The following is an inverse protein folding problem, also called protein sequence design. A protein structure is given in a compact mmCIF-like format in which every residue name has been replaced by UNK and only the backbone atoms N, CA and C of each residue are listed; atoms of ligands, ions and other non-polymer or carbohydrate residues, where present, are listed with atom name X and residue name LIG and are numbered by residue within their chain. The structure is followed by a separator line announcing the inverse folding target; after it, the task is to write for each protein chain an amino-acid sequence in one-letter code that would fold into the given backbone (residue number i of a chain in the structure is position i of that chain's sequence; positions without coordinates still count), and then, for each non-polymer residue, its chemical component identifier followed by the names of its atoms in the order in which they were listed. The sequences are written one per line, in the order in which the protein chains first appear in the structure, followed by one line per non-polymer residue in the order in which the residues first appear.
data_IF_915507435022
#
_entry.id   IF_915507435022
#
_cell.length_a   1.000
_cell.length_b   1.000
_cell.length_c   1.000
_cell.angle_alpha   90.00
_cell.angle_beta   90.00
_cell.angle_gamma   90.00
#
_symmetry.space_group_name_H-M   'P 1'
#
loop_
_entity.id
_entity.type
_entity.pdbx_description
1 polymer ?
#
# COMPACT_ATOMS: atom_id res chain seq x y z
N UNK A 1 16.38 0.15 -10.13
CA UNK A 1 15.15 0.39 -8.76
C UNK A 1 14.50 -1.14 -9.44
N UNK A 2 14.07 -1.19 -7.77
CA UNK A 2 12.78 -2.62 -7.91
C UNK A 2 11.50 -2.54 -8.35
N UNK A 3 10.98 -3.38 -9.08
CA UNK A 3 9.55 -3.15 -9.01
C UNK A 3 8.63 -4.52 -8.31
N UNK A 4 7.07 -3.88 -8.52
CA UNK A 4 6.67 -4.57 -7.33
C UNK A 4 4.73 -4.79 -8.18
N UNK A 5 4.10 -5.59 -7.51
CA UNK A 5 1.96 -5.54 -7.71
C UNK A 5 2.10 -6.28 -6.49
N UNK A 6 0.72 -5.46 -6.55
CA UNK A 6 0.19 -6.54 -5.52
C UNK A 6 -0.55 -8.06 -5.61
N UNK A 7 -0.33 -8.54 -4.33
CA UNK A 7 -0.16 -9.57 -4.15
C UNK A 7 -1.39 -10.36 -4.66
N UNK A 8 -3.21 -9.81 -4.84
CA UNK A 8 -3.90 -10.28 -5.93
C UNK A 8 -4.04 -10.20 -7.31
N UNK A 9 -2.69 -9.68 -7.35
CA UNK A 9 -2.84 -9.84 -9.47
C UNK A 9 -2.52 -11.17 -9.18
N UNK A 10 -1.65 -12.24 -8.78
CA UNK A 10 -1.33 -13.30 -9.23
C UNK A 10 -1.45 -14.29 -7.72
N UNK A 11 -1.61 -14.25 -7.33
CA UNK A 11 -2.21 -15.34 -6.22
C UNK A 11 -3.84 -15.16 -5.36
N UNK A 12 -4.50 -15.60 -5.32
CA UNK A 12 -5.48 -16.30 -4.91
C UNK A 12 -5.65 -17.17 -3.61
N UNK A 13 -5.87 -16.59 -2.34
CA UNK A 13 -6.17 -16.92 -0.92
C UNK A 13 -4.58 -17.97 -0.58
N UNK A 14 -4.55 -19.26 -0.95
CA UNK A 14 -3.01 -19.50 -0.19
C UNK A 14 -1.97 -19.87 -1.38
N UNK A 15 -2.99 -20.01 -2.55
CA UNK A 15 -2.21 -20.19 -4.48
C UNK A 15 -0.60 -19.23 -4.01
N UNK A 16 0.29 -19.17 -2.96
CA UNK A 16 1.30 -17.83 -3.83
C UNK A 16 2.56 -18.83 -3.93
N UNK A 17 2.56 -19.94 -3.42
CA UNK A 17 3.97 -20.79 -4.49
C UNK A 17 3.85 -20.00 -6.37
N UNK A 18 2.84 -20.46 -6.19
CA UNK A 18 2.61 -20.56 -8.34
C UNK A 18 2.78 -18.89 -8.41
N UNK A 19 1.72 -18.30 -7.56
CA UNK A 19 1.74 -17.15 -7.79
C UNK A 19 3.25 -16.24 -8.00
N UNK A 20 3.83 -16.64 -6.46
CA UNK A 20 5.57 -15.74 -6.90
C UNK A 20 6.21 -16.85 -7.92
N UNK A 21 6.36 -17.76 -8.25
CA UNK A 21 6.82 -18.51 -9.37
C UNK A 21 6.20 -17.17 -10.74
N UNK A 22 5.32 -17.11 -10.92
CA UNK A 22 4.92 -16.16 -11.91
C UNK A 22 5.06 -15.07 -11.88
N UNK A 23 5.19 -14.42 -10.72
CA UNK A 23 5.62 -12.76 -10.74
C UNK A 23 7.15 -12.45 -10.61
N UNK A 24 7.60 -13.58 -10.81
CA UNK A 24 9.02 -13.82 -11.24
C UNK A 24 9.29 -14.01 -12.60
N UNK A 25 8.88 -15.04 -13.20
CA UNK A 25 8.99 -15.12 -14.45
C UNK A 25 8.42 -14.38 -15.84
N UNK A 26 7.68 -13.18 -14.96
CA UNK A 26 7.57 -12.04 -15.54
C UNK A 26 8.62 -10.51 -15.71
N UNK A 27 9.32 -10.84 -14.59
CA UNK A 27 10.09 -10.13 -14.56
C UNK A 27 10.09 -9.28 -13.22
N UNK A 28 9.22 -9.26 -11.89
CA UNK A 28 9.31 -8.63 -10.34
C UNK A 28 10.26 -9.32 -9.57
N UNK A 29 10.35 -8.10 -9.09
CA UNK A 29 10.90 -8.29 -7.79
C UNK A 29 10.61 -8.27 -6.67
N UNK A 30 9.43 -7.60 -6.57
CA UNK A 30 8.68 -7.58 -4.95
C UNK A 30 7.38 -7.85 -5.23
N UNK A 31 6.28 -7.78 -4.10
CA UNK A 31 5.18 -8.03 -4.06
C UNK A 31 4.46 -6.97 -2.79
N UNK A 32 3.80 -6.12 -2.90
CA UNK A 32 3.08 -5.98 -1.71
C UNK A 32 1.38 -6.97 -1.36
N UNK A 33 1.96 -7.32 -0.11
CA UNK A 33 1.34 -8.41 0.70
C UNK A 33 0.04 -8.02 1.04
N UNK A 34 -1.05 -8.62 0.49
CA UNK A 34 -2.87 -7.93 0.75
C UNK A 34 -3.46 -8.82 1.17
N UNK A 35 -3.08 -10.39 1.48
CA UNK A 35 -3.63 -11.30 2.16
C UNK A 35 -4.26 -11.42 2.85
N UNK A 36 -4.06 -10.81 4.13
CA UNK A 36 -4.99 -10.71 5.34
C UNK A 36 -5.84 -9.31 5.56
N UNK A 37 -5.82 -8.51 4.21
CA UNK A 37 -6.52 -7.06 4.28
C UNK A 37 -8.60 -7.42 4.91
N UNK A 38 -8.45 -8.83 4.69
CA UNK A 38 -9.57 -9.16 5.55
C UNK A 38 -9.54 -9.15 6.84
N UNK A 39 -10.76 -8.42 7.56
CA UNK A 39 -10.76 -8.94 8.78
C UNK A 39 -11.64 -9.83 9.19
N UNK A 40 -12.43 -10.69 8.16
CA UNK A 40 -12.55 -12.07 9.11
C UNK A 40 -12.01 -13.18 7.89
N UNK A 41 -10.73 -12.72 7.64
CA UNK A 41 -9.85 -14.07 7.73
C UNK A 41 -10.03 -15.04 8.75
N UNK A 42 -9.72 -16.52 8.25
CA UNK A 42 -9.32 -17.16 9.25
C UNK A 42 -8.30 -17.14 10.18
N UNK A 43 -7.06 -16.57 9.28
CA UNK A 43 -5.55 -16.45 9.77
C UNK A 43 -5.66 -15.61 11.25
N UNK A 44 -6.69 -14.94 11.48
CA UNK A 44 -6.62 -13.61 12.66
C UNK A 44 -7.43 -14.60 13.99
N UNK A 45 -7.53 -15.99 13.86
CA UNK A 45 -8.47 -17.29 14.77
C UNK A 45 -7.03 -18.17 15.35
N UNK A 46 -5.94 -17.83 14.34
CA UNK A 46 -4.79 -18.59 14.89
C UNK A 46 -3.93 -18.41 15.87
N UNK A 47 -3.54 -19.54 16.54
CA UNK A 47 -2.77 -19.71 17.80
C UNK A 47 -1.28 -18.55 17.67
N UNK A 48 -0.94 -18.06 18.38
CA UNK A 48 0.49 -17.23 17.96
C UNK A 48 1.40 -17.67 16.96
N UNK A 49 1.79 -19.52 17.57
CA UNK A 49 2.85 -20.44 17.17
C UNK A 49 2.33 -20.25 15.51
N UNK A 50 0.66 -20.94 15.39
CA UNK A 50 0.88 -21.44 13.82
C UNK A 50 0.51 -20.02 12.66
N UNK A 51 0.06 -18.75 13.81
CA UNK A 51 0.29 -17.39 12.93
C UNK A 51 1.75 -16.79 12.09
N UNK A 52 2.39 -17.39 13.38
CA UNK A 52 4.01 -17.00 13.02
C UNK A 52 4.31 -18.11 11.76
N UNK A 53 3.71 -19.24 12.22
CA UNK A 53 4.72 -20.27 10.97
C UNK A 53 3.84 -20.21 9.74
N UNK A 54 2.32 -19.75 9.87
CA UNK A 54 2.18 -19.34 8.28
C UNK A 54 2.88 -18.41 7.81
N UNK A 55 3.11 -17.45 8.19
CA UNK A 55 3.86 -16.29 7.64
C UNK A 55 5.18 -16.51 7.18
N UNK A 56 5.94 -17.53 8.20
CA UNK A 56 7.07 -17.61 7.75
C UNK A 56 7.27 -18.16 6.61
N UNK A 57 6.51 -19.28 6.58
CA UNK A 57 6.05 -20.04 5.42
C UNK A 57 5.88 -19.17 4.11
N UNK A 58 5.20 -18.29 4.32
CA UNK A 58 5.11 -17.47 3.21
C UNK A 58 6.21 -16.75 2.58
N UNK A 59 7.10 -16.22 4.02
CA UNK A 59 8.30 -15.67 3.58
C UNK A 59 8.90 -16.50 2.76
N UNK A 60 9.48 -18.14 3.03
CA UNK A 60 10.63 -18.82 2.55
C UNK A 60 9.88 -18.98 0.91
N UNK A 61 8.77 -19.40 0.72
CA UNK A 61 8.20 -19.46 -0.35
C UNK A 61 8.48 -18.23 -0.95
N UNK A 62 8.18 -17.37 -0.77
CA UNK A 62 8.77 -16.00 -1.74
C UNK A 62 9.97 -15.84 -1.94
N UNK A 63 11.00 -16.06 -0.68
CA UNK A 63 12.41 -16.05 -0.87
C UNK A 63 13.20 -17.06 -1.70
N UNK A 64 12.45 -18.61 -1.75
CA UNK A 64 12.63 -19.28 -2.38
C UNK A 64 12.37 -19.15 -4.27
N UNK A 65 11.67 -18.36 -4.28
CA UNK A 65 10.87 -18.04 -5.92
C UNK A 65 12.01 -16.10 -6.19
N UNK A 66 12.79 -15.87 -5.13
CA UNK A 66 13.54 -14.58 -5.65
C UNK A 66 12.43 -13.29 -5.90
N UNK A 67 11.30 -13.35 -4.71
CA UNK A 67 10.51 -12.43 -4.44
C UNK A 67 10.50 -11.83 -2.81
N UNK A 68 10.70 -10.32 -2.99
CA UNK A 68 10.68 -9.91 -1.66
C UNK A 68 9.61 -9.50 -1.42
N UNK A 69 9.22 -9.71 -0.13
CA UNK A 69 7.65 -8.61 0.64
C UNK A 69 8.11 -7.96 0.83
N UNK A 70 7.91 -6.36 -0.24
CA UNK A 70 8.35 -5.39 -0.19
C UNK A 70 7.38 -4.40 1.25
N UNK A 71 6.35 -4.42 0.93
CA UNK A 71 5.27 -4.02 1.60
C UNK A 71 4.03 -4.98 2.34
N UNK A 72 2.79 -4.05 2.88
CA UNK A 72 2.13 -5.44 3.54
C UNK A 72 0.87 -4.63 3.38
N UNK A 73 0.07 -4.81 3.15
CA UNK A 73 -1.18 -3.84 2.75
C UNK A 73 -2.03 -3.97 4.27
N UNK A 74 -2.41 -3.10 5.09
CA UNK A 74 -3.37 -3.48 6.35
C UNK A 74 -4.82 -3.87 5.76
N UNK A 75 -5.86 -4.08 6.60
CA UNK A 75 -6.98 -4.29 6.20
C UNK A 75 -7.99 -3.23 5.81
N UNK A 76 -8.79 -3.29 4.91
CA UNK A 76 -9.55 -1.95 4.19
C UNK A 76 -10.47 -1.95 5.35
N UNK A 77 -10.55 -0.47 6.36
CA UNK A 77 -11.96 0.22 6.80
C UNK A 77 -13.11 0.13 5.83
N UNK A 78 -14.02 -0.77 6.41
CA UNK A 78 -15.12 -0.83 5.60
C UNK A 78 -16.18 0.65 6.28
N UNK A 79 -16.87 1.14 5.79
CA UNK A 79 -17.57 2.21 5.88
C UNK A 79 -17.98 2.32 7.27
N UNK A 80 -17.93 1.47 8.15
CA UNK A 80 -18.49 1.44 9.08
C UNK A 80 -17.43 1.55 10.72
N UNK A 81 -16.45 0.53 9.61
CA UNK A 81 -15.55 -0.26 10.94
C UNK A 81 -14.45 0.84 11.90
N UNK A 82 -14.49 2.10 11.70
CA UNK A 82 -13.78 3.11 12.54
C UNK A 82 -14.98 4.42 13.30
N UNK A 83 -15.91 4.47 13.11
CA UNK A 83 -17.18 5.07 13.47
C UNK A 83 -17.09 5.33 15.01
N UNK A 84 -17.30 4.26 15.74
CA UNK A 84 -17.00 4.34 17.01
C UNK A 84 -15.83 4.24 17.92
N UNK A 85 -15.49 4.50 18.90
CA UNK A 85 -14.22 4.28 19.61
C UNK A 85 -14.21 2.69 19.64
N UNK A 86 -15.33 1.88 19.89
CA UNK A 86 -15.29 0.76 20.27
C UNK A 86 -14.67 0.20 18.70
N UNK A 87 -15.29 0.75 17.66
CA UNK A 87 -14.79 -0.16 16.83
C UNK A 87 -13.13 0.53 16.17
N UNK A 88 -12.95 1.33 16.40
CA UNK A 88 -11.63 1.95 16.55
C UNK A 88 -10.52 1.05 17.39
N UNK A 89 -11.12 0.65 18.05
CA UNK A 89 -10.12 -0.22 18.86
C UNK A 89 -10.11 -1.25 18.18
N UNK A 90 -11.23 -1.91 18.13
CA UNK A 90 -11.07 -3.51 17.64
C UNK A 90 -9.73 -3.38 15.66
N UNK A 91 -9.98 -2.26 15.25
CA UNK A 91 -9.42 -2.60 14.19
C UNK A 91 -8.26 -1.92 14.53
N UNK A 92 -7.51 -0.84 15.12
CA UNK A 92 -6.38 -0.84 15.92
C UNK A 92 -5.70 -2.58 16.44
N UNK A 93 -6.19 -3.34 17.07
CA UNK A 93 -5.89 -4.74 17.47
C UNK A 93 -5.73 -5.68 15.85
N UNK A 94 -5.99 -5.36 15.24
CA UNK A 94 -6.09 -6.08 13.97
C UNK A 94 -4.57 -5.85 13.13
N UNK A 95 -4.79 -3.84 13.16
CA UNK A 95 -3.13 -3.42 13.08
C UNK A 95 -2.20 -3.80 13.91
N UNK A 96 -2.11 -4.36 14.69
CA UNK A 96 -1.37 -4.80 15.61
C UNK A 96 -0.90 -6.38 15.46
N UNK A 97 -1.85 -6.60 15.47
CA UNK A 97 -1.64 -8.17 14.50
C UNK A 97 -1.14 -8.12 13.30
N UNK A 98 -1.33 -7.49 12.50
CA UNK A 98 -0.82 -7.58 11.03
C UNK A 98 0.34 -6.80 10.80
N UNK A 99 1.18 -5.67 12.18
CA UNK A 99 2.43 -5.29 12.15
C UNK A 99 3.45 -6.38 12.31
N UNK A 100 2.72 -7.89 13.38
CA UNK A 100 3.12 -8.31 14.18
C UNK A 100 3.56 -10.25 12.30
N UNK A 101 2.41 -9.61 11.59
CA UNK A 101 2.78 -10.15 10.58
C UNK A 101 3.74 -9.74 9.60
N UNK A 102 3.95 -8.54 9.29
CA UNK A 102 4.71 -7.60 7.88
C UNK A 102 6.39 -8.57 8.57
N UNK A 103 6.42 -8.40 9.90
CA UNK A 103 7.75 -8.87 10.60
C UNK A 103 7.80 -10.48 10.31
N UNK A 104 7.22 -11.25 10.37
CA UNK A 104 7.54 -12.75 10.22
C UNK A 104 7.20 -13.08 8.38
N UNK A 105 6.60 -11.70 7.56
CA UNK A 105 7.36 -12.01 6.27
C UNK A 105 7.87 -11.53 5.74
N UNK A 106 9.33 -11.38 7.24
CA UNK A 106 10.61 -10.28 6.46
C UNK A 106 10.09 -9.01 6.01
N UNK A 107 8.73 -8.46 5.71
CA UNK A 107 8.25 -7.15 5.33
C UNK A 107 8.82 -6.01 6.63
N UNK A 108 9.14 -4.76 6.04
CA UNK A 108 9.70 -3.80 6.73
C UNK A 108 9.21 -2.42 6.05
N UNK A 109 7.72 -2.83 5.69
CA UNK A 109 6.71 -1.43 5.48
C UNK A 109 5.54 -1.88 5.46
N UNK A 110 4.35 -1.24 6.36
CA UNK A 110 3.33 -1.70 6.48
C UNK A 110 2.17 -0.26 6.37
N UNK A 111 1.49 -0.18 5.04
CA UNK A 111 0.51 0.49 4.27
C UNK A 111 -0.67 0.00 5.49
N UNK A 112 -0.83 1.74 6.04
CA UNK A 112 -2.18 1.87 6.10
C UNK A 112 -3.05 3.17 6.40
N UNK A 113 -4.66 2.78 6.12
CA UNK A 113 -5.18 3.73 5.76
C UNK A 113 -5.75 4.77 7.05
N UNK A 114 -5.59 6.06 6.88
CA UNK A 114 -5.86 6.97 7.83
C UNK A 114 -7.58 6.35 8.50
N UNK A 115 -7.98 6.18 9.92
CA UNK A 115 -9.33 6.19 10.23
C UNK A 115 -10.50 7.28 9.49
N UNK A 116 -11.63 7.09 9.42
CA UNK A 116 -12.83 7.43 8.93
C UNK A 116 -13.57 8.33 9.36
N UNK A 117 -13.95 8.66 10.82
CA UNK A 117 -14.96 8.43 12.03
C UNK A 117 -16.00 8.67 11.63
N UNK A 118 -16.49 9.83 10.37
CA UNK A 118 -17.46 9.98 9.77
C UNK A 118 -18.02 9.03 8.36
N UNK A 119 -17.15 8.16 8.09
CA UNK A 119 -17.41 7.63 6.68
C UNK A 119 -15.96 8.06 5.38
N UNK A 120 -16.24 7.00 4.59
CA UNK A 120 -15.52 7.42 3.66
C UNK A 120 -15.41 8.92 2.47
N UNK A 121 -17.03 9.66 2.61
CA UNK A 121 -16.89 10.23 1.85
C UNK A 121 -17.63 11.67 1.67
N UNK A 122 -17.44 11.91 3.48
CA UNK A 122 -18.00 12.47 4.30
C UNK A 122 -17.19 13.79 5.05
N UNK A 123 -17.90 14.92 4.62
CA UNK A 123 -17.16 15.93 5.46
C UNK A 123 -17.66 15.88 6.86
N UNK A 124 -16.92 15.57 7.63
CA UNK A 124 -16.95 15.43 9.09
C UNK A 124 -15.95 16.50 9.90
N UNK A 125 -15.94 16.73 11.26
CA UNK A 125 -15.21 17.53 12.12
C UNK A 125 -13.45 17.05 11.79
N UNK A 126 -12.83 18.10 11.19
CA UNK A 126 -11.46 17.94 10.49
C UNK A 126 -10.38 17.82 11.74
N UNK A 127 -11.01 18.56 12.99
CA UNK A 127 -9.98 18.00 13.92
C UNK A 127 -10.06 17.22 14.89
N UNK A 128 -11.55 16.31 15.03
CA UNK A 128 -11.76 15.32 15.28
C UNK A 128 -11.03 13.89 14.35
N UNK A 129 -11.05 13.99 13.63
CA UNK A 129 -10.46 13.21 12.30
C UNK A 129 -9.12 13.15 12.48
N UNK A 130 -8.45 14.60 12.49
CA UNK A 130 -7.04 14.18 12.50
C UNK A 130 -6.22 13.92 13.78
N UNK A 131 -6.81 14.01 15.33
CA UNK A 131 -6.89 13.37 16.02
C UNK A 131 -7.02 12.06 16.52
N UNK A 132 -7.64 11.67 16.22
CA UNK A 132 -8.20 10.34 16.48
C UNK A 132 -6.87 9.45 15.51
N UNK A 133 -6.19 10.19 14.33
CA UNK A 133 -5.35 9.05 13.29
C UNK A 133 -4.03 9.59 13.88
N UNK A 134 -3.78 10.88 14.99
CA UNK A 134 -2.69 10.96 15.89
C UNK A 134 -3.02 10.27 16.96
N UNK A 135 -3.72 9.81 17.74
CA UNK A 135 -3.92 8.84 18.72
C UNK A 135 -3.77 7.20 18.47
N UNK A 136 -3.92 6.97 16.96
CA UNK A 136 -3.73 5.41 16.47
C UNK A 136 -2.44 5.33 16.35
N UNK A 137 -1.72 6.22 15.14
CA UNK A 137 -0.38 6.32 14.84
C UNK A 137 0.12 5.88 16.28
N UNK A 138 -0.09 6.85 17.36
CA UNK A 138 0.65 6.77 18.72
C UNK A 138 0.54 5.39 19.24
N UNK A 139 -0.38 4.84 19.35
CA UNK A 139 -0.82 3.80 19.36
C UNK A 139 -0.46 2.39 18.98
N UNK A 140 -0.03 2.63 17.74
CA UNK A 140 0.79 1.62 16.82
C UNK A 140 2.18 1.93 16.70
N UNK A 141 3.13 2.82 17.68
CA UNK A 141 4.77 2.88 17.19
C UNK A 141 4.96 1.98 17.97
N UNK A 142 4.41 1.65 19.25
CA UNK A 142 5.37 0.92 19.97
C UNK A 142 5.13 -0.54 19.70
N UNK A 143 4.49 -0.86 18.74
CA UNK A 143 4.81 -2.12 17.84
C UNK A 143 5.24 -2.49 16.42
N UNK A 144 5.34 -0.97 16.34
CA UNK A 144 6.21 -0.78 14.98
C UNK A 144 8.02 -0.92 15.44
N UNK A 145 8.22 -0.18 16.55
CA UNK A 145 9.32 -0.22 17.07
C UNK A 145 10.15 -1.80 17.50
N UNK A 146 9.09 -2.10 18.19
CA UNK A 146 8.91 -3.75 18.56
C UNK A 146 9.45 -4.74 17.45
N UNK A 147 8.72 -4.77 16.23
CA UNK A 147 8.96 -5.50 15.13
C UNK A 147 9.92 -5.06 14.08
N UNK A 148 9.97 -3.92 14.24
CA UNK A 148 11.34 -3.57 13.49
C UNK A 148 10.66 -3.06 12.13
N UNK A 149 9.11 -2.47 12.22
CA UNK A 149 8.25 -1.98 10.99
C UNK A 149 8.35 -0.88 10.40
N UNK A 150 7.90 -0.14 9.66
CA UNK A 150 7.55 1.50 9.62
C UNK A 150 6.11 1.61 9.14
N UNK A 151 5.43 2.19 9.76
CA UNK A 151 3.64 2.49 9.31
C UNK A 151 3.82 3.39 8.02
N UNK A 152 3.41 3.19 6.90
CA UNK A 152 2.94 4.56 5.80
C UNK A 152 1.75 4.19 5.56
N UNK A 153 1.65 5.83 6.40
CA UNK A 153 0.21 6.19 6.30
C UNK A 153 -0.21 6.67 4.73
N UNK A 154 -1.12 6.18 4.40
CA UNK A 154 -1.69 6.38 2.77
C UNK A 154 -2.85 7.31 2.39
N UNK A 155 -2.78 8.09 1.30
CA UNK A 155 -3.31 9.17 0.86
C UNK A 155 -4.80 8.36 0.23
N UNK A 156 -5.98 8.55 0.50
CA UNK A 156 -7.02 8.24 0.31
C UNK A 156 -7.96 8.75 -1.48
N UNK A 157 -8.80 7.87 -1.86
CA UNK A 157 -9.71 9.17 -3.09
C UNK A 157 -10.73 9.30 -2.55
N UNK A 158 -10.87 9.41 -1.54
CA UNK A 158 -12.37 10.20 -0.67
C UNK A 158 -12.38 11.71 -0.64
N UNK A 159 -12.99 12.49 -1.92
CA UNK A 159 -13.00 14.38 -2.24
C UNK A 159 -13.40 14.69 -0.89
N UNK A 160 -14.38 14.38 -0.01
CA UNK A 160 -15.37 15.32 1.12
C UNK A 160 -14.51 14.97 2.53
N UNK A 161 -13.28 14.22 2.79
CA UNK A 161 -12.35 13.58 3.73
C UNK A 161 -11.26 14.46 3.44
N UNK A 162 -11.28 15.41 4.45
CA UNK A 162 -10.10 16.15 4.68
C UNK A 162 -8.83 15.56 4.70
N UNK A 163 -8.71 14.19 5.41
CA UNK A 163 -7.06 13.54 5.40
C UNK A 163 -6.85 12.60 4.16
N UNK A 164 -7.73 12.82 2.91
CA UNK A 164 -7.61 12.24 1.99
C UNK A 164 -6.22 12.71 1.30
N UNK A 165 -5.71 14.13 1.34
CA UNK A 165 -5.02 14.51 0.72
C UNK A 165 -3.42 14.57 0.72
N UNK A 166 -2.73 14.51 0.10
CA UNK A 166 -1.20 14.09 0.67
C UNK A 166 -0.90 15.17 1.28
N UNK A 167 -0.87 16.35 1.38
CA UNK A 167 -0.60 17.76 1.94
C UNK A 167 -0.93 16.76 3.82
N UNK A 168 -2.30 16.60 4.43
CA UNK A 168 -2.87 16.23 4.96
C UNK A 168 -2.10 15.13 5.76
N UNK A 169 -1.90 14.35 4.67
CA UNK A 169 -1.23 12.67 5.46
C UNK A 169 0.16 12.94 5.65
N UNK A 170 1.08 13.93 5.10
CA UNK A 170 2.53 14.47 5.67
C UNK A 170 2.21 15.22 6.76
N UNK A 171 0.77 16.17 6.51
CA UNK A 171 1.40 17.03 8.15
C UNK A 171 0.72 16.26 9.53
N UNK A 172 0.18 14.84 8.83
CA UNK A 172 -0.03 13.61 10.10
C UNK A 172 0.81 13.41 10.28
N UNK A 173 2.14 13.05 9.71
CA UNK A 173 3.32 12.06 9.37
C UNK A 173 4.29 13.19 10.58
N UNK A 174 4.46 14.65 10.18
CA UNK A 174 5.06 15.58 10.98
C UNK A 174 4.48 16.00 12.21
N UNK A 175 3.32 16.08 12.33
CA UNK A 175 3.24 16.35 13.65
C UNK A 175 3.19 15.01 14.65
N UNK A 176 3.34 13.67 14.10
CA UNK A 176 3.38 12.46 14.75
C UNK A 176 5.27 12.70 14.76
N UNK A 177 6.16 13.18 13.93
CA UNK A 177 7.78 13.18 14.17
C UNK A 177 8.28 11.76 14.61
N UNK A 178 7.64 11.26 14.01
CA UNK A 178 8.83 9.86 14.03
C UNK A 178 9.30 8.98 13.11
N UNK A 179 10.56 8.18 13.32
CA UNK A 179 11.04 7.58 12.31
C UNK A 179 10.20 6.61 11.62
N UNK A 180 9.77 5.60 12.45
CA UNK A 180 8.68 5.07 12.15
C UNK A 180 7.16 5.22 11.62
N UNK A 181 7.22 6.59 11.23
CA UNK A 181 5.83 6.82 10.59
C UNK A 181 6.33 7.21 9.35
N UNK A 182 5.93 7.19 8.29
CA UNK A 182 6.25 7.40 6.78
C UNK A 182 4.85 7.07 6.08
N UNK A 183 5.09 8.37 4.40
CA UNK A 183 3.72 8.08 4.26
C UNK A 183 3.94 7.08 2.61
N UNK A 184 2.75 6.57 2.22
CA UNK A 184 2.95 6.00 0.92
C UNK A 184 1.77 6.91 0.14
N UNK A 185 2.44 6.76 -0.85
CA UNK A 185 1.84 7.58 -1.86
C UNK A 185 0.93 7.05 -2.65
N UNK A 186 -0.09 6.88 -2.99
CA UNK A 186 -0.89 6.20 -3.66
C UNK A 186 -1.30 7.58 -5.04
N UNK A 187 -0.60 6.78 -6.00
CA UNK A 187 -0.60 8.38 -7.48
C UNK A 187 -1.94 8.47 -7.91
N UNK A 188 -2.77 7.27 -8.01
CA UNK A 188 -4.14 7.21 -8.58
C UNK A 188 -5.42 8.31 -7.30
N UNK A 189 -5.09 8.12 -5.84
CA UNK A 189 -5.60 9.05 -5.19
C UNK A 189 -5.38 10.16 -5.36
N UNK A 190 -4.02 10.83 -5.47
CA UNK A 190 -3.40 11.51 -5.31
C UNK A 190 -3.93 12.36 -6.57
N UNK A 191 -4.13 11.62 -7.71
CA UNK A 191 -4.73 11.99 -9.00
C UNK A 191 -6.08 12.87 -9.10
N UNK A 192 -7.03 12.29 -8.03
CA UNK A 192 -8.22 13.01 -8.19
C UNK A 192 -8.09 14.09 -7.31
N UNK A 193 -7.31 14.69 -7.10
CA UNK A 193 -7.30 15.85 -5.81
C UNK A 193 -6.80 17.24 -6.52
N UNK A 194 -5.16 16.37 -7.71
CA UNK A 194 -4.37 17.40 -8.36
C UNK A 194 -4.00 16.42 -9.51
N UNK A 195 -3.50 17.22 -10.53
CA UNK A 195 -3.02 16.93 -11.65
C UNK A 195 -1.37 17.16 -11.30
N UNK A 196 -1.34 17.35 -10.77
CA UNK A 196 0.71 17.93 -10.21
C UNK A 196 1.01 17.02 -9.00
N UNK A 197 1.13 15.72 -9.42
CA UNK A 197 1.29 14.23 -8.37
C UNK A 197 3.15 14.51 -8.28
N UNK A 198 3.51 15.62 -9.28
CA UNK A 198 5.30 15.52 -9.03
C UNK A 198 5.50 16.98 -8.03
N UNK A 199 4.55 17.45 -7.61
CA UNK A 199 4.79 18.55 -6.39
C UNK A 199 4.12 18.19 -5.47
N UNK A 200 3.19 16.94 -5.27
CA UNK A 200 3.31 15.95 -4.48
C UNK A 200 4.23 15.24 -3.98
N UNK A 201 4.84 14.31 -4.70
CA UNK A 201 6.09 13.89 -4.62
C UNK A 201 7.12 14.80 -4.18
N UNK A 202 7.37 15.65 -4.42
CA UNK A 202 8.61 16.53 -3.98
C UNK A 202 8.13 17.09 -2.27
N UNK A 203 7.24 17.19 -1.93
CA UNK A 203 6.42 17.93 -1.10
C UNK A 203 6.65 16.90 0.40
N UNK A 204 6.42 15.74 -0.31
CA UNK A 204 7.08 14.49 0.57
C UNK A 204 8.33 14.21 1.00
N UNK A 205 9.24 14.38 -0.14
CA UNK A 205 10.80 14.05 -0.12
C UNK A 205 10.49 12.81 0.84
N UNK A 206 11.79 13.28 1.75
CA UNK A 206 12.10 11.82 2.51
C UNK A 206 11.06 11.10 3.24
N UNK A 207 9.91 11.83 3.65
CA UNK A 207 8.86 10.99 4.22
C UNK A 207 8.27 10.28 3.39
N UNK A 208 8.62 9.99 1.86
CA UNK A 208 7.95 8.76 1.17
C UNK A 208 8.83 7.42 1.46
N UNK A 209 7.83 6.66 1.57
CA UNK A 209 8.31 5.27 1.73
C UNK A 209 8.02 4.33 1.37
N UNK A 210 6.69 4.24 0.78
CA UNK A 210 6.16 3.67 -0.14
C UNK A 210 5.14 3.98 -1.48
N UNK A 211 5.11 3.48 -1.99
CA UNK A 211 4.16 3.55 -3.28
C UNK A 211 3.14 2.36 -4.18
N UNK A 212 1.81 3.09 -4.20
CA UNK A 212 0.90 2.45 -4.65
C UNK A 212 0.92 2.96 -6.11
N UNK A 213 0.79 2.88 -7.08
CA UNK A 213 1.07 2.71 -8.29
C UNK A 213 0.12 2.37 -9.38
N UNK A 214 -0.48 3.71 -9.87
CA UNK A 214 -2.00 2.75 -10.71
C UNK A 214 -2.42 4.23 -11.68
N UNK A 215 -2.73 4.07 -12.66
CA UNK A 215 -3.89 5.42 -13.37
C UNK A 215 -4.80 5.62 -13.31
N UNK A 216 -5.22 6.94 -13.18
CA UNK A 216 -6.50 7.49 -13.59
C UNK A 216 -7.04 7.89 -14.40
N UNK A 217 -8.46 8.64 -14.44
CA UNK A 217 -8.64 9.67 -15.32
C UNK A 217 -8.75 11.02 -14.46
N UNK A 218 -8.77 11.13 -13.33
CA UNK A 218 -8.75 12.03 -12.18
C UNK A 218 -10.18 12.05 -11.31
N UNK A 219 -10.80 11.37 -11.80
CA UNK A 219 -12.04 11.54 -11.63
C UNK A 219 -12.61 10.79 -10.37
N UNK A 220 -12.43 8.98 -10.49
CA UNK A 220 -12.41 8.07 -9.39
C UNK A 220 -10.94 7.16 -9.47
N UNK A 221 -11.24 6.45 -8.55
CA UNK A 221 -9.94 5.26 -7.82
C UNK A 221 -10.63 4.46 -9.03
N UNK A 222 -9.87 3.62 -10.29
CA UNK A 222 -9.92 3.25 -11.21
C UNK A 222 -8.65 1.90 -11.50
N UNK A 223 -8.14 2.29 -10.67
CA UNK A 223 -6.73 1.46 -10.93
C UNK A 223 -6.47 0.75 -12.35
N UNK A 224 -6.46 1.84 -13.53
CA UNK A 224 -5.98 1.45 -14.50
C UNK A 224 -4.46 1.67 -15.00
N UNK A 225 -4.11 1.02 -15.67
CA UNK A 225 -2.80 0.56 -16.08
C UNK A 225 -1.96 1.61 -16.22
N UNK A 226 -0.76 1.45 -16.20
CA UNK A 226 0.18 2.89 -16.59
C UNK A 226 -0.58 3.34 -17.77
N UNK A 227 -0.04 4.86 -18.11
CA UNK A 227 -0.67 5.07 -19.73
C UNK A 227 -2.21 5.14 -19.73
N UNK A 228 -3.18 4.57 -18.93
CA UNK A 228 -4.16 4.29 -19.76
C UNK A 228 -5.29 5.66 -19.04
N UNK A 229 -4.97 6.88 -18.21
CA UNK A 229 -5.49 7.70 -18.03
C UNK A 229 -5.04 8.95 -18.00
N UNK A 230 -4.57 9.51 -16.82
CA UNK A 230 -4.32 11.19 -17.17
C UNK A 230 -3.49 11.14 -16.29
N UNK A 231 -2.27 10.38 -15.57
CA UNK A 231 -1.06 10.98 -14.48
C UNK A 231 -0.14 11.31 -15.92
N UNK A 232 0.94 12.30 -15.51
CA UNK A 232 1.50 12.69 -15.96
C UNK A 232 3.01 11.96 -15.74
N UNK A 233 3.17 10.99 -15.98
CA UNK A 233 4.16 10.11 -16.01
C UNK A 233 5.95 10.80 -16.08
N UNK A 234 6.22 11.27 -17.43
CA UNK A 234 7.55 11.82 -16.86
C UNK A 234 7.71 12.65 -15.77
N UNK A 235 6.51 13.30 -15.20
CA UNK A 235 6.92 14.68 -14.72
C UNK A 235 7.28 13.67 -13.13
N UNK A 236 6.24 12.63 -12.62
CA UNK A 236 5.92 11.62 -11.66
C UNK A 236 7.73 11.30 -11.19
N UNK A 237 7.46 10.40 -12.41
CA UNK A 237 9.59 10.02 -12.31
C UNK A 237 10.03 10.56 -12.21
N UNK A 238 10.27 11.63 -12.92
CA UNK A 238 11.73 12.42 -12.92
C UNK A 238 11.49 13.15 -11.30
N UNK A 239 10.46 13.69 -10.46
CA UNK A 239 10.23 14.31 -9.07
C UNK A 239 10.49 12.69 -8.17
N UNK A 240 10.18 11.81 -8.36
CA UNK A 240 11.08 10.64 -8.11
C UNK A 240 12.02 10.62 -7.86
N UNK A 241 12.83 10.26 -9.19
CA UNK A 241 14.34 10.84 -9.62
C UNK A 241 15.12 11.79 -8.38
N UNK A 242 14.17 13.30 -8.39
CA UNK A 242 15.16 14.42 -7.88
C UNK A 242 14.59 14.20 -5.88
N UNK A 243 14.14 13.37 -6.02
CA UNK A 243 13.83 13.69 -3.87
C UNK A 243 14.64 11.95 -3.90
N UNK A 244 15.84 11.54 -4.35
CA UNK A 244 16.32 10.19 -4.47
C UNK A 244 15.17 9.05 -4.03
N UNK A 245 13.80 8.85 -4.54
CA UNK A 245 13.33 7.44 -3.85
C UNK A 245 14.24 6.65 -4.30
N UNK A 246 14.43 5.62 -3.52
CA UNK A 246 15.41 4.05 -3.89
C UNK A 246 14.36 2.84 -3.58
N UNK A 247 13.07 3.48 -3.01
CA UNK A 247 11.61 2.31 -2.65
C UNK A 247 12.02 1.17 -3.69
N UNK A 248 10.47 0.42 -4.01
CA UNK A 248 9.96 -0.40 -5.12
C UNK A 248 8.75 0.57 -6.01
N UNK A 249 9.04 0.76 -6.88
CA UNK A 249 7.78 0.82 -7.62
C UNK A 249 6.97 0.01 -8.15
N UNK A 250 5.72 -0.01 -7.02
CA UNK A 250 5.00 -1.43 -6.73
C UNK A 250 3.34 -0.65 -7.51
N UNK A 251 2.82 -1.18 -8.31
CA UNK A 251 1.94 -1.69 -8.95
C UNK A 251 0.90 -1.98 -8.40
N UNK A 252 -0.33 -0.96 -7.84
CA UNK A 252 -1.61 -1.06 -7.67
C UNK A 252 -2.99 -1.46 -8.50
N UNK A 253 -2.55 -2.05 -9.66
CA UNK A 253 -3.44 -2.31 -10.60
C UNK A 253 -2.84 -3.88 -10.99
N UNK A 254 -4.01 -4.68 -12.00
CA UNK A 254 -4.21 -5.75 -12.45
C UNK A 254 -4.42 -6.18 -13.69
N UNK A 255 -4.06 -7.10 -14.36
CA UNK A 255 -4.88 -7.56 -15.76
C UNK A 255 -6.44 -8.25 -15.13
N UNK A 256 -6.98 -8.01 -15.88
CA UNK A 256 -8.59 -8.70 -15.78
C UNK A 256 -8.42 -10.15 -15.41
N UNK A 257 -9.07 -10.63 -14.56
CA UNK A 257 -9.01 -12.19 -14.68
C UNK A 257 -10.29 -13.03 -15.72
N UNK A 258 -11.18 -12.01 -16.58
CA UNK A 258 -11.76 -12.10 -17.70
C UNK A 258 -11.18 -12.37 -18.83
N UNK A 259 -10.39 -11.91 -18.68
CA UNK A 259 -9.34 -11.68 -20.37
C UNK A 259 -8.76 -13.03 -20.42
N UNK A 260 -8.90 -13.95 -21.65
CA UNK A 260 -8.93 -15.17 -21.73
C UNK A 260 -7.53 -15.57 -21.85
N UNK A 261 -6.45 -16.55 -21.66
CA UNK A 261 -5.55 -16.82 -21.79
C UNK A 261 -5.49 -17.66 -23.02
N UNK A 262 -4.16 -17.37 -23.81
CA UNK A 262 -2.99 -16.75 -23.20
C UNK A 262 -2.60 -15.21 -23.12
N UNK A 263 -3.54 -14.41 -23.53
CA UNK A 263 -3.39 -13.03 -23.58
C UNK A 263 -3.50 -12.39 -22.56
N UNK A 264 -4.07 -12.89 -21.40
CA UNK A 264 -3.32 -12.43 -19.75
C UNK A 264 -2.21 -12.88 -19.67
N UNK A 265 -1.48 -13.97 -20.03
CA UNK A 265 0.01 -14.17 -19.71
C UNK A 265 0.56 -13.56 -20.27
N UNK A 266 0.35 -13.01 -21.79
CA UNK A 266 1.22 -11.55 -22.35
C UNK A 266 1.30 -10.39 -22.01
N UNK A 267 -0.60 -9.87 -22.04
CA UNK A 267 -0.12 -8.92 -21.03
C UNK A 267 0.11 -7.87 -19.53
N UNK A 268 0.24 -9.47 -18.61
CA UNK A 268 1.16 -9.49 -17.77
C UNK A 268 2.86 -9.37 -17.77
N UNK A 269 3.34 -10.17 -18.57
CA UNK A 269 4.60 -10.17 -19.18
C UNK A 269 4.91 -8.07 -19.65
N UNK A 270 4.22 -7.98 -20.36
CA UNK A 270 4.04 -6.69 -21.12
C UNK A 270 4.03 -5.25 -19.94
N UNK A 271 2.92 -5.77 -18.82
CA UNK A 271 2.88 -4.60 -17.89
C UNK A 271 4.34 -4.62 -17.03
N UNK A 272 4.60 -5.67 -16.56
CA UNK A 272 5.79 -5.76 -15.71
C UNK A 272 7.15 -5.43 -16.77
N UNK A 273 7.68 -5.46 -17.84
CA UNK A 273 8.45 -5.02 -18.84
C UNK A 273 7.85 -3.42 -19.11
N UNK A 274 6.92 -2.93 -18.92
CA UNK A 274 6.87 -1.51 -18.94
C UNK A 274 7.19 -0.91 -17.55
N UNK A 275 6.66 -1.15 -16.14
CA UNK A 275 7.14 -1.09 -15.24
C UNK A 275 8.35 -0.85 -15.01
N UNK A 276 9.37 -1.88 -15.47
CA UNK A 276 10.93 -1.68 -15.54
C UNK A 276 11.04 -0.94 -16.35
N UNK A 277 10.74 -0.32 -17.56
CA UNK A 277 11.64 0.47 -18.11
C UNK A 277 11.06 2.21 -17.53
N UNK A 278 9.64 2.06 -16.56
CA UNK A 278 9.48 3.24 -16.12
C UNK A 278 10.16 3.73 -14.66
N UNK A 279 10.60 2.53 -14.08
CA UNK A 279 11.41 2.71 -12.93
C UNK A 279 12.81 2.69 -13.41
N UNK A 280 14.07 2.46 -14.43
CA UNK A 280 14.96 2.59 -14.78
C UNK A 280 15.06 4.36 -15.30
N UNK A 281 13.80 5.14 -15.31
CA UNK A 281 13.86 6.60 -15.83
C UNK A 281 13.93 7.24 -14.40
N UNK A 282 13.63 6.71 -13.51
CA UNK A 282 13.99 7.05 -12.15
C UNK A 282 15.32 7.17 -11.59
N UNK A 283 16.24 8.35 -11.57
CA UNK A 283 17.33 8.50 -12.04
C UNK A 283 17.93 9.35 -10.32
#
# INVERSE_FOLDING_TARGET
MRIGIGYGAYCRGDDYEEGFKKMKSHGYDCVDYGHINNKNSELYKLSSEAFRAYFEKVRESAEKHGIEVWQMHSIWPTVNSDKTETDRQKTTEFFIRQIEAAYYLGCKKFVLHPFLPFGNDVEGDYSFTFQVNVDLLKKLIPHAEKWDVTLCVENLPFRNNPISKVSEVKRLVRTINHPRVKVCLDTGHANIFSSDIASDVRLLGDDLAALHVHDNTGWCDAHKLPYCGKLKWCELLTALGEIGFRGCFNLETAISNDMPEPYREEMRTSLAKLTRSMAEQIK
#
